data_IF_552154427147
#
_entry.id   IF_552154427147
#
_cell.length_a   1.000
_cell.length_b   1.000
_cell.length_c   1.000
_cell.angle_alpha   90.00
_cell.angle_beta   90.00
_cell.angle_gamma   90.00
#
_symmetry.space_group_name_H-M   'P 1'
#
loop_
_entity.id
_entity.type
_entity.pdbx_description
1 polymer ?
#
# COMPACT_ATOMS: atom_id res chain seq x y z
N UNK A 1 7.77 -0.11 11.11
CA UNK A 1 6.97 -0.98 11.28
C UNK A 1 7.43 -1.89 10.23
N UNK A 2 6.91 -3.20 9.92
CA UNK A 2 6.86 -3.65 8.27
C UNK A 2 5.74 -2.56 7.79
N UNK A 3 6.24 -2.49 5.92
CA UNK A 3 6.22 -1.52 5.08
C UNK A 3 4.48 -2.42 4.89
N UNK A 4 3.35 -1.55 4.98
CA UNK A 4 1.99 -2.25 4.75
C UNK A 4 1.52 -1.99 2.98
N UNK A 5 0.52 -2.60 2.62
CA UNK A 5 0.43 -2.55 1.17
C UNK A 5 -1.36 -2.62 1.30
N UNK A 6 -1.76 -1.37 0.37
CA UNK A 6 -3.46 -1.07 0.45
C UNK A 6 -3.99 -2.26 -0.07
N UNK A 7 -4.81 -2.34 0.64
CA UNK A 7 -5.74 -3.79 0.01
C UNK A 7 -5.22 -4.96 0.30
N UNK A 8 -4.44 -5.55 1.12
CA UNK A 8 -3.82 -6.62 1.67
C UNK A 8 -3.65 -6.90 2.83
N UNK A 9 -3.86 -7.37 3.72
CA UNK A 9 -4.85 -8.01 5.08
C UNK A 9 -3.68 -8.00 5.63
N UNK A 10 -3.78 -6.65 6.81
CA UNK A 10 -2.60 -7.01 7.54
C UNK A 10 -2.57 -7.72 9.04
N UNK A 11 -1.95 -8.34 9.82
CA UNK A 11 -1.50 -8.82 11.09
C UNK A 11 -0.37 -8.86 11.67
N UNK A 12 -0.34 -7.69 12.59
CA UNK A 12 0.73 -7.35 14.09
C UNK A 12 0.41 -7.24 15.00
N UNK A 13 0.86 -8.33 15.93
CA UNK A 13 0.96 -7.99 17.24
C UNK A 13 2.25 -7.13 17.90
N UNK A 14 2.20 -6.30 18.76
CA UNK A 14 2.34 -5.47 19.70
C UNK A 14 2.83 -6.29 20.55
N UNK A 15 4.05 -6.97 20.84
CA UNK A 15 4.90 -7.12 22.39
C UNK A 15 5.19 -6.09 23.10
N UNK A 16 5.25 -5.91 24.63
CA UNK A 16 5.59 -5.20 25.50
C UNK A 16 6.42 -6.55 26.30
N UNK A 17 7.36 -6.12 26.62
CA UNK A 17 8.33 -6.82 28.03
C UNK A 17 8.65 -6.09 29.18
N UNK A 18 8.55 -6.59 30.41
CA UNK A 18 8.89 -6.23 31.61
C UNK A 18 8.14 -6.36 32.59
N UNK A 19 7.62 -5.07 33.18
CA UNK A 19 6.21 -5.61 34.28
C UNK A 19 5.99 -6.81 34.23
N UNK A 20 4.90 -6.76 35.37
CA UNK A 20 3.70 -7.44 35.44
C UNK A 20 2.83 -7.89 34.59
N UNK A 21 1.92 -8.86 33.64
CA UNK A 21 1.55 -8.96 32.56
C UNK A 21 -0.08 -10.09 33.52
N UNK A 22 -1.56 -9.23 32.69
CA UNK A 22 -1.49 -9.21 31.52
C UNK A 22 -0.83 -7.35 31.23
N UNK A 23 -0.95 -7.28 30.08
CA UNK A 23 -0.75 -5.91 29.44
C UNK A 23 -1.68 -5.39 28.63
N UNK A 24 -2.73 -4.37 28.74
CA UNK A 24 -3.37 -3.38 28.19
C UNK A 24 -2.89 -2.45 27.35
N UNK A 25 -3.18 -2.01 26.17
CA UNK A 25 -3.23 -1.34 25.35
C UNK A 25 -4.04 -0.41 24.55
N UNK A 26 -3.40 1.19 24.48
CA UNK A 26 -4.90 2.06 23.84
C UNK A 26 -3.90 2.68 23.31
N UNK A 27 -5.00 3.24 22.15
CA UNK A 27 -3.97 4.63 21.25
C UNK A 27 -4.19 6.03 21.92
N UNK A 28 -3.15 6.89 22.00
CA UNK A 28 -3.12 7.91 22.72
C UNK A 28 -3.68 9.18 21.97
N UNK A 29 -2.85 8.86 20.56
CA UNK A 29 -3.52 10.13 19.66
C UNK A 29 -2.66 9.59 18.61
N UNK A 30 -3.12 10.07 17.20
CA UNK A 30 -2.77 10.20 15.88
C UNK A 30 -4.24 9.03 15.38
N UNK A 31 -3.83 9.10 14.16
CA UNK A 31 -5.15 8.19 13.33
C UNK A 31 -4.56 7.07 12.46
N UNK A 32 -5.01 5.13 12.76
CA UNK A 32 -4.59 4.80 12.01
C UNK A 32 -5.51 4.64 10.44
N UNK A 33 -5.12 4.45 9.24
CA UNK A 33 -5.46 3.80 8.02
C UNK A 33 -6.56 3.15 7.77
N UNK A 34 -7.69 3.94 7.09
CA UNK A 34 -8.77 3.48 6.71
C UNK A 34 -8.91 2.29 6.75
N UNK A 35 -9.61 0.94 7.29
CA UNK A 35 -9.28 -0.80 7.29
C UNK A 35 -8.56 -0.92 8.29
N UNK A 36 -7.55 -0.39 9.08
CA UNK A 36 -6.84 -1.25 10.00
C UNK A 36 -7.72 -0.74 11.32
N UNK A 37 -7.88 -1.51 12.38
CA UNK A 37 -7.99 -1.52 13.72
C UNK A 37 -7.07 -2.24 14.86
N UNK A 38 -7.16 -1.63 15.71
CA UNK A 38 -6.67 -1.94 17.16
C UNK A 38 -6.85 -2.26 18.13
N UNK A 39 -6.87 -3.46 18.93
CA UNK A 39 -7.45 -3.99 19.82
C UNK A 39 -6.52 -3.89 21.38
N UNK A 40 -6.96 -3.82 22.40
CA UNK A 40 -6.13 -3.48 23.63
C UNK A 40 -5.36 -4.51 23.80
N UNK A 41 -5.78 -6.10 23.19
CA UNK A 41 -4.93 -7.03 23.49
C UNK A 41 -3.59 -6.62 22.39
N UNK A 42 -3.57 -5.75 21.99
CA UNK A 42 -1.95 -4.72 21.16
C UNK A 42 -1.84 -5.59 19.83
N UNK A 43 -3.18 -5.94 18.99
CA UNK A 43 -3.30 -6.78 17.56
C UNK A 43 -3.72 -5.49 16.92
N UNK A 44 -2.51 -5.07 15.57
CA UNK A 44 -3.18 -4.17 14.50
C UNK A 44 -3.54 -5.32 13.62
N UNK A 45 -5.26 -4.93 13.23
CA UNK A 45 -5.46 -6.39 12.07
C UNK A 45 -6.45 -5.30 11.57
N UNK A 46 -6.63 -5.78 9.53
CA UNK A 46 -7.43 -5.50 8.68
C UNK A 46 -6.85 -4.86 7.34
N UNK A 47 -7.33 -4.47 6.48
CA UNK A 47 -7.54 -4.00 4.97
C UNK A 47 -7.02 -3.12 4.85
N UNK A 48 -5.82 -2.38 5.04
CA UNK A 48 -6.04 -0.78 4.53
C UNK A 48 -6.14 -0.39 3.48
N UNK A 49 -6.60 1.17 3.18
CA UNK A 49 -7.21 1.00 2.20
C UNK A 49 -6.56 2.45 1.65
N UNK A 50 -6.70 3.18 2.45
CA UNK A 50 -5.84 4.91 2.10
C UNK A 50 -4.08 4.48 2.17
N UNK A 51 -3.77 5.20 1.24
CA UNK A 51 -2.23 5.20 1.35
C UNK A 51 -1.67 6.60 1.98
N UNK A 52 -0.32 6.24 2.60
CA UNK A 52 -0.38 7.29 3.41
C UNK A 52 0.86 7.35 4.68
N UNK A 53 1.45 8.10 5.72
CA UNK A 53 2.12 7.61 6.26
C UNK A 53 1.43 8.24 7.66
N UNK A 54 0.79 6.88 8.44
CA UNK A 54 -0.09 7.60 9.71
C UNK A 54 0.94 6.94 10.95
N UNK A 55 1.14 8.00 12.00
CA UNK A 55 1.92 8.27 13.02
C UNK A 55 0.77 8.36 14.37
N UNK A 56 0.86 7.38 15.22
CA UNK A 56 0.46 7.40 16.07
C UNK A 56 1.26 6.74 17.55
N UNK A 57 0.62 6.78 18.77
CA UNK A 57 1.26 7.16 20.07
C UNK A 57 0.19 5.82 20.92
N UNK A 58 1.13 4.82 21.23
CA UNK A 58 0.23 3.58 21.46
C UNK A 58 0.84 3.68 23.29
N UNK A 59 0.12 3.52 24.34
CA UNK A 59 0.02 3.68 25.13
C UNK A 59 0.30 2.26 25.97
N UNK A 60 1.21 1.38 26.89
CA UNK A 60 1.20 0.43 27.25
C UNK A 60 1.07 0.23 28.75
N UNK A 61 -0.32 -0.31 28.99
CA UNK A 61 -0.27 -0.65 30.81
C UNK A 61 0.07 -1.89 31.73
N UNK A 62 0.87 -2.26 32.21
CA UNK A 62 0.34 -3.61 33.03
C UNK A 62 -0.41 -3.82 33.79
N UNK A 63 -0.38 -4.57 35.06
CA UNK A 63 -1.30 -4.78 35.70
C UNK A 63 -1.01 -5.36 37.09
N UNK A 64 0.27 -4.19 37.35
CA UNK A 64 0.55 -4.16 38.98
C UNK A 64 -0.26 -3.33 39.19
N UNK A 65 -0.52 -4.24 40.89
CA UNK A 65 -1.29 -3.63 42.12
C UNK A 65 -0.92 -3.14 43.48
N UNK A 66 0.18 -3.11 43.30
CA UNK A 66 0.96 -2.15 44.18
C UNK A 66 0.92 -0.68 44.01
N UNK A 67 2.08 -0.28 43.58
CA UNK A 67 2.47 0.93 43.37
C UNK A 67 2.16 1.76 41.78
N UNK A 68 1.14 0.59 41.48
CA UNK A 68 0.65 0.30 39.77
C UNK A 68 -0.84 0.63 39.81
N UNK A 69 -1.53 0.99 38.29
CA UNK A 69 -0.46 0.40 37.17
C UNK A 69 0.61 1.19 36.67
N UNK A 70 1.65 0.78 35.51
CA UNK A 70 2.26 1.49 35.08
C UNK A 70 2.03 1.32 33.67
N UNK A 71 2.43 2.47 33.07
CA UNK A 71 1.99 3.13 31.53
C UNK A 71 2.94 3.06 30.86
N UNK A 72 3.51 3.26 29.57
CA UNK A 72 4.51 3.98 28.73
C UNK A 72 3.96 4.04 27.69
N UNK A 73 4.11 5.23 27.25
CA UNK A 73 4.07 5.57 25.73
C UNK A 73 4.88 5.13 24.58
N UNK A 74 4.81 4.62 23.13
CA UNK A 74 5.65 4.61 22.65
C UNK A 74 4.91 4.88 21.11
N UNK A 75 5.39 5.79 20.23
CA UNK A 75 5.66 6.31 18.70
C UNK A 75 5.37 4.92 17.80
N UNK A 76 4.68 5.10 17.17
CA UNK A 76 4.82 3.91 15.76
C UNK A 76 4.43 4.70 14.85
N UNK A 77 5.44 4.70 13.54
CA UNK A 77 5.17 4.93 12.14
C UNK A 77 4.37 3.57 10.99
N UNK A 78 3.46 3.74 10.84
CA UNK A 78 2.94 2.46 9.32
C UNK A 78 2.83 3.33 8.13
N UNK A 79 3.56 3.44 7.45
CA UNK A 79 3.48 3.16 5.66
C UNK A 79 2.42 2.19 5.16
N UNK A 80 1.69 3.18 4.35
CA UNK A 80 0.55 2.03 3.90
C UNK A 80 1.01 2.57 2.15
N UNK A 81 1.61 1.66 1.55
CA UNK A 81 2.08 1.85 0.06
C UNK A 81 1.35 1.51 -1.03
N UNK A 82 0.98 1.84 -2.31
CA UNK A 82 0.13 1.33 -3.24
C UNK A 82 0.92 0.01 -3.04
N UNK A 83 0.16 -0.86 -4.07
CA UNK A 83 0.64 -2.28 -5.40
C UNK A 83 1.76 -1.69 -6.08
N UNK A 84 3.10 -1.93 -6.44
CA UNK A 84 3.88 -2.24 -7.26
C UNK A 84 3.09 -2.21 -9.13
N UNK A 85 3.09 -1.64 -9.73
CA UNK A 85 2.19 -1.97 -10.93
C UNK A 85 3.22 -1.87 -12.13
N UNK A 86 3.45 -2.75 -13.18
CA UNK A 86 4.49 -3.63 -13.95
C UNK A 86 3.61 -2.92 -15.45
N UNK A 87 4.46 -2.51 -15.98
CA UNK A 87 3.78 -1.79 -17.83
C UNK A 87 4.59 -2.87 -17.99
N UNK A 88 4.53 -3.58 -18.61
CA UNK A 88 5.84 -4.76 -20.22
C UNK A 88 5.30 -4.22 -21.42
N UNK A 89 6.06 -3.80 -22.25
CA UNK A 89 6.01 -3.60 -23.49
C UNK A 89 6.13 -4.47 -24.42
N UNK A 90 5.47 -4.61 -25.48
CA UNK A 90 6.16 -5.78 -26.68
C UNK A 90 7.29 -5.34 -27.21
N UNK A 91 7.96 -6.26 -27.80
CA UNK A 91 9.01 -6.09 -28.64
C UNK A 91 8.36 -5.49 -29.95
N UNK A 92 9.09 -4.24 -30.69
CA UNK A 92 8.39 -3.10 -31.18
C UNK A 92 8.81 -3.90 -32.90
N UNK A 93 7.60 -4.16 -33.01
CA UNK A 93 7.48 -4.79 -34.71
C UNK A 93 8.16 -3.22 -35.72
N UNK A 94 9.03 -3.60 -36.47
CA UNK A 94 9.03 -2.67 -37.82
C UNK A 94 7.62 -2.82 -38.75
N UNK A 95 7.38 -1.78 -39.17
CA UNK A 95 6.49 -1.65 -40.23
C UNK A 95 6.57 -0.23 -41.13
N UNK A 96 6.40 -0.38 -42.26
CA UNK A 96 6.52 0.28 -43.43
C UNK A 96 5.33 1.17 -43.72
N UNK A 97 5.05 1.77 -44.39
CA UNK A 97 3.74 3.52 -44.84
C UNK A 97 3.38 2.08 -45.23
N UNK A 98 1.55 1.83 -45.27
CA UNK A 98 0.21 1.25 -45.93
C UNK A 98 0.61 -0.21 -45.40
N UNK A 99 0.93 -0.57 -44.21
CA UNK A 99 0.59 -1.91 -43.59
C UNK A 99 -0.32 -1.73 -42.37
N UNK A 100 -0.57 -2.46 -42.27
CA UNK A 100 -1.82 -2.97 -41.65
C UNK A 100 -1.35 -2.53 -40.05
N UNK A 101 -2.20 -1.85 -39.35
CA UNK A 101 -2.22 -1.30 -37.80
C UNK A 101 -1.70 -2.04 -37.09
N UNK A 102 -0.08 -1.96 -36.57
CA UNK A 102 0.39 -2.39 -35.39
C UNK A 102 -0.35 -2.60 -34.10
N UNK A 103 0.29 -3.30 -33.09
CA UNK A 103 -0.54 -3.71 -32.16
C UNK A 103 0.20 -3.67 -31.36
N UNK A 104 0.62 -2.34 -30.11
CA UNK A 104 1.94 -2.04 -29.63
C UNK A 104 1.95 -3.09 -28.21
N UNK A 105 1.08 -3.50 -28.29
CA UNK A 105 1.62 -5.01 -27.15
C UNK A 105 1.66 -4.69 -25.94
N UNK A 106 1.56 -3.79 -25.37
CA UNK A 106 2.23 -3.33 -23.65
C UNK A 106 0.59 -3.72 -23.39
N UNK A 107 1.09 -4.86 -21.99
CA UNK A 107 0.13 -5.37 -20.74
C UNK A 107 0.02 -4.63 -19.44
N UNK A 108 -0.45 -4.14 -18.48
CA UNK A 108 -0.83 -3.98 -17.25
C UNK A 108 -0.59 -5.02 -16.67
N UNK A 109 0.15 -5.38 -15.43
CA UNK A 109 -0.33 -6.42 -14.46
C UNK A 109 -1.86 -6.12 -13.40
N UNK A 110 -2.04 -4.73 -13.24
CA UNK A 110 -3.06 -4.28 -12.28
C UNK A 110 -4.15 -4.23 -13.39
N UNK A 111 -4.60 -5.20 -14.61
CA UNK A 111 -5.32 -5.39 -15.61
C UNK A 111 -5.92 -3.55 -15.88
N UNK A 112 -5.59 -2.53 -15.77
CA UNK A 112 -5.40 -1.19 -15.87
C UNK A 112 -5.09 -1.17 -17.71
N UNK A 113 -6.39 -0.48 -18.65
CA UNK A 113 -5.96 -0.15 -19.21
C UNK A 113 -4.59 0.41 -19.65
N UNK A 114 -3.82 0.19 -21.06
CA UNK A 114 -2.53 0.86 -21.57
C UNK A 114 -3.08 2.10 -22.74
N UNK A 115 -2.89 3.30 -22.46
CA UNK A 115 -3.12 4.12 -23.73
C UNK A 115 -2.06 4.87 -24.10
N UNK A 116 -2.02 4.89 -25.66
CA UNK A 116 -0.83 5.30 -26.41
C UNK A 116 -0.94 6.43 -27.23
N UNK A 117 -0.24 7.43 -26.82
CA UNK A 117 -0.01 8.86 -27.82
C UNK A 117 1.08 8.51 -28.93
N UNK A 118 0.90 9.11 -29.96
CA UNK A 118 2.31 9.28 -30.72
C UNK A 118 2.88 10.89 -30.63
N UNK A 119 4.27 10.65 -30.81
CA UNK A 119 4.95 11.96 -30.56
C UNK A 119 5.08 12.56 -31.46
N UNK A 120 5.21 11.99 -33.07
CA UNK A 120 4.87 12.96 -34.11
C UNK A 120 3.78 12.21 -35.29
N UNK A 121 2.63 12.87 -35.31
CA UNK A 121 1.26 12.49 -35.89
C UNK A 121 1.43 12.14 -36.96
N UNK A 122 2.49 13.18 -37.90
CA UNK A 122 2.64 13.24 -39.33
C UNK A 122 3.41 11.84 -40.26
N UNK A 123 4.01 11.36 -38.71
CA UNK A 123 4.52 9.87 -39.07
C UNK A 123 3.66 8.57 -38.65
N UNK A 124 2.75 8.72 -37.25
CA UNK A 124 2.42 7.60 -36.88
C UNK A 124 1.26 8.24 -36.36
N UNK A 125 -0.17 7.57 -36.05
CA UNK A 125 -1.30 8.03 -35.37
C UNK A 125 -1.53 6.55 -34.16
N UNK A 126 -2.20 7.28 -33.74
CA UNK A 126 -2.78 6.08 -32.56
C UNK A 126 -4.54 6.17 -33.05
N UNK A 127 -5.11 4.67 -33.86
CA UNK A 127 -6.34 4.59 -34.07
C UNK A 127 -6.26 3.41 -33.19
N UNK A 128 -7.65 3.38 -32.57
CA UNK A 128 -8.43 2.81 -31.34
C UNK A 128 -7.17 1.79 -30.55
N UNK A 129 -6.30 2.74 -30.10
CA UNK A 129 -5.03 2.17 -29.44
C UNK A 129 -4.13 1.44 -30.27
N UNK A 130 -4.24 0.98 -31.83
CA UNK A 130 -3.22 0.45 -32.66
C UNK A 130 -2.49 1.64 -33.11
N UNK A 131 -1.29 1.30 -33.58
CA UNK A 131 -0.31 2.13 -34.54
C UNK A 131 -0.54 2.15 -36.00
N UNK A 132 -0.81 3.43 -36.33
CA UNK A 132 -0.80 3.55 -37.99
C UNK A 132 -0.19 4.34 -38.32
N UNK A 133 0.88 3.44 -39.18
CA UNK A 133 1.74 4.40 -40.01
C UNK A 133 1.08 5.13 -41.48
#
# INVERSE_FOLDING_TARGET
>A
MPGVTAGIAYSQNLSTSGSVAPYTYSIQSGALPIGLAFSSAGVFSGTPTAKGTYTFTVRSTDSSVGSGPYSTDKTYSISVAGKTQVITMAATATASYGDADLVPGASSDSGLPVTYTSGDPAIATIVAGKVRI
#
